data_IF_195027073027
#
_entry.id   IF_195027073027
#
_cell.length_a   1.000
_cell.length_b   1.000
_cell.length_c   1.000
_cell.angle_alpha   90.00
_cell.angle_beta   90.00
_cell.angle_gamma   90.00
#
_symmetry.space_group_name_H-M   'P 1'
#
loop_
_entity.id
_entity.type
_entity.pdbx_description
1 polymer ?
#
# COMPACT_ATOMS: atom_id res chain seq x y z
N UNK A 1 12.55 -61.92 -14.27
CA UNK A 1 12.27 -61.11 -13.66
C UNK A 1 11.36 -60.39 -12.54
N UNK A 2 11.33 -60.92 -11.66
CA UNK A 2 10.09 -60.67 -10.29
C UNK A 2 9.95 -59.50 -9.83
N UNK A 3 8.78 -58.86 -9.73
CA UNK A 3 8.93 -57.34 -8.45
C UNK A 3 8.67 -56.58 -9.43
N UNK A 4 8.44 -56.51 -10.71
CA UNK A 4 8.62 -54.96 -11.16
C UNK A 4 7.42 -53.89 -10.61
N UNK A 5 6.46 -54.57 -9.83
CA UNK A 5 5.29 -54.03 -9.25
C UNK A 5 5.95 -53.48 -7.75
N UNK A 6 6.77 -54.09 -7.14
CA UNK A 6 6.96 -53.85 -5.81
C UNK A 6 8.16 -52.66 -6.44
N UNK A 7 9.26 -52.51 -7.23
CA UNK A 7 9.84 -51.51 -7.60
C UNK A 7 9.44 -50.37 -8.05
N UNK A 8 8.06 -50.31 -8.74
CA UNK A 8 7.23 -49.38 -9.37
C UNK A 8 6.74 -48.71 -7.63
N UNK A 9 6.23 -49.22 -6.30
CA UNK A 9 5.20 -48.66 -5.71
C UNK A 9 6.32 -47.68 -4.90
N UNK A 10 7.79 -49.02 -4.78
CA UNK A 10 9.00 -48.05 -4.03
C UNK A 10 9.57 -46.74 -4.89
N UNK A 11 9.56 -46.25 -5.82
CA UNK A 11 9.72 -45.39 -6.99
C UNK A 11 8.77 -44.01 -6.57
N UNK A 12 7.39 -44.74 -6.64
CA UNK A 12 6.40 -43.94 -6.16
C UNK A 12 6.08 -43.90 -5.57
N UNK A 13 6.78 -43.86 -4.18
CA UNK A 13 6.76 -43.23 -2.68
C UNK A 13 7.91 -42.55 -2.53
N UNK A 14 8.97 -42.53 -3.16
CA UNK A 14 9.96 -41.71 -2.71
C UNK A 14 9.73 -40.49 -3.92
N UNK A 15 9.09 -40.28 -5.07
CA UNK A 15 8.57 -39.02 -6.19
C UNK A 15 7.40 -38.52 -5.10
N UNK A 16 6.72 -39.04 -4.53
CA UNK A 16 5.34 -38.61 -3.59
C UNK A 16 6.05 -37.68 -2.66
N UNK A 17 6.93 -38.33 -2.03
CA UNK A 17 7.42 -37.83 -0.41
C UNK A 17 8.42 -37.12 -1.17
N UNK A 18 9.16 -36.60 -2.40
CA UNK A 18 9.94 -35.43 -2.47
C UNK A 18 9.49 -34.62 -2.92
N UNK A 19 8.32 -34.68 -3.65
CA UNK A 19 7.38 -34.02 -4.44
C UNK A 19 6.42 -32.94 -3.23
N UNK A 20 5.95 -33.87 -2.65
CA UNK A 20 4.91 -33.74 -1.15
C UNK A 20 5.95 -32.00 -0.60
N UNK A 21 7.13 -32.77 0.05
CA UNK A 21 8.44 -31.54 0.51
C UNK A 21 8.17 -29.93 -0.79
N UNK A 22 8.76 -30.55 -1.65
CA UNK A 22 9.44 -29.39 -2.54
C UNK A 22 7.68 -28.46 -3.04
N UNK A 23 6.60 -28.82 -3.65
CA UNK A 23 5.35 -28.37 -3.07
C UNK A 23 5.04 -27.25 -1.74
N UNK A 24 5.29 -27.99 -0.48
CA UNK A 24 5.37 -26.80 0.73
C UNK A 24 6.27 -26.08 0.71
N UNK A 25 7.17 -26.24 0.68
CA UNK A 25 7.97 -25.37 0.21
C UNK A 25 7.92 -24.30 -0.57
N UNK A 26 7.66 -24.66 -1.55
CA UNK A 26 7.31 -23.38 -3.04
C UNK A 26 6.23 -22.48 -2.85
N UNK A 27 5.11 -23.13 -1.92
CA UNK A 27 4.33 -22.63 -1.35
C UNK A 27 4.57 -21.86 -0.17
N UNK A 28 5.13 -22.01 0.43
CA UNK A 28 5.45 -21.38 2.15
C UNK A 28 6.37 -20.15 1.45
N UNK A 29 7.39 -20.09 0.68
CA UNK A 29 8.25 -19.39 -0.13
C UNK A 29 7.27 -18.06 -0.56
N UNK A 30 6.20 -19.06 -1.66
CA UNK A 30 5.83 -18.12 -2.54
C UNK A 30 4.67 -16.65 -1.64
N UNK A 31 3.80 -17.82 -0.36
CA UNK A 31 2.95 -17.18 0.45
C UNK A 31 4.02 -15.98 1.80
N UNK A 32 5.10 -16.19 2.03
CA UNK A 32 5.83 -15.39 2.68
C UNK A 32 6.33 -13.76 1.95
N UNK A 33 7.01 -14.51 0.04
CA UNK A 33 7.61 -13.04 -0.33
C UNK A 33 6.13 -12.16 -0.76
N UNK A 34 4.60 -12.88 -1.03
CA UNK A 34 3.77 -12.47 -1.34
C UNK A 34 3.16 -11.46 0.17
N UNK A 35 3.01 -12.06 0.86
CA UNK A 35 2.40 -11.09 2.40
C UNK A 35 3.84 -9.84 2.72
N UNK A 36 4.78 -10.19 2.38
CA UNK A 36 5.49 -8.93 2.43
C UNK A 36 5.70 -8.14 1.44
N UNK A 37 5.34 -8.30 0.04
CA UNK A 37 5.08 -7.39 -0.66
C UNK A 37 3.41 -6.60 -0.67
N UNK A 38 3.09 -7.39 0.41
CA UNK A 38 1.54 -6.45 0.67
C UNK A 38 1.71 -5.52 1.58
N UNK A 39 2.61 -6.44 2.63
CA UNK A 39 3.16 -4.92 3.14
C UNK A 39 3.58 -3.82 3.23
N UNK A 40 5.12 -3.93 2.47
CA UNK A 40 5.26 -3.29 1.67
C UNK A 40 4.63 -1.90 1.22
N UNK A 41 3.61 -2.79 0.26
CA UNK A 41 2.68 -1.64 -0.16
C UNK A 41 1.91 -0.88 0.72
N UNK A 42 1.20 -1.35 2.19
CA UNK A 42 0.93 -0.74 2.85
C UNK A 42 1.64 0.55 3.75
N UNK A 43 2.93 0.41 3.09
CA UNK A 43 4.37 1.49 3.46
C UNK A 43 4.75 1.16 4.99
N UNK A 44 5.66 0.09 4.78
CA UNK A 44 6.33 -0.52 6.07
C UNK A 44 6.56 0.13 6.95
N UNK A 45 7.32 1.60 6.25
CA UNK A 45 7.86 2.63 7.08
C UNK A 45 7.29 4.07 6.59
N UNK A 46 5.54 3.81 6.49
CA UNK A 46 5.08 4.65 6.72
C UNK A 46 4.67 5.37 8.30
N UNK A 47 4.37 6.78 9.10
CA UNK A 47 3.75 6.69 10.06
C UNK A 47 2.54 7.87 9.49
N UNK A 48 1.35 7.53 10.12
CA UNK A 48 0.54 8.27 10.08
C UNK A 48 0.05 9.27 11.43
N UNK A 49 0.30 10.49 10.75
CA UNK A 49 -0.11 11.43 12.33
C UNK A 49 -1.64 11.69 12.40
N UNK A 50 -2.51 11.43 13.25
CA UNK A 50 -3.85 11.90 12.99
C UNK A 50 -4.22 12.74 14.63
N UNK A 51 -5.00 13.30 14.53
CA UNK A 51 -5.48 14.03 15.80
C UNK A 51 -6.24 12.91 16.53
N UNK A 52 -5.94 12.98 18.04
CA UNK A 52 -6.70 12.00 19.22
C UNK A 52 -7.99 12.91 19.74
N UNK A 53 -9.38 12.51 19.03
CA UNK A 53 -10.13 13.07 19.80
C UNK A 53 -11.24 14.07 18.92
N UNK A 54 -12.42 14.46 18.79
CA UNK A 54 -13.57 14.86 18.15
C UNK A 54 -13.30 16.52 18.28
N UNK A 55 -12.96 17.16 19.52
CA UNK A 55 -12.83 18.74 19.89
C UNK A 55 -11.41 18.94 19.55
N UNK A 56 -11.07 19.35 17.92
CA UNK A 56 -9.47 19.84 17.73
C UNK A 56 -9.77 21.53 17.56
N UNK A 57 -8.86 22.27 18.47
CA UNK A 57 -9.70 23.52 18.05
C UNK A 57 -8.39 23.89 16.62
N UNK A 58 -8.91 25.15 16.18
CA UNK A 58 -8.07 25.83 15.16
C UNK A 58 -6.64 25.53 15.18
N UNK A 59 -5.86 25.91 16.48
CA UNK A 59 -4.69 26.38 16.78
C UNK A 59 -4.25 24.50 16.83
N UNK A 60 -4.47 23.59 16.92
CA UNK A 60 -4.50 22.18 16.54
C UNK A 60 -4.19 21.35 15.12
N UNK A 61 -4.55 22.57 14.65
CA UNK A 61 -4.36 22.04 13.28
C UNK A 61 -2.72 21.46 12.74
N UNK A 62 -2.81 20.52 11.94
CA UNK A 62 -1.12 20.55 11.34
C UNK A 62 -1.66 21.25 9.97
N UNK A 63 -0.60 22.14 10.04
CA UNK A 63 -0.74 22.72 8.43
C UNK A 63 0.51 22.30 7.91
N UNK A 64 0.96 23.40 6.41
CA UNK A 64 1.77 22.87 5.47
C UNK A 64 3.01 23.39 5.97
N UNK A 65 2.98 24.08 7.05
CA UNK A 65 4.44 24.63 7.36
C UNK A 65 5.41 23.86 8.39
N UNK A 66 4.09 23.08 9.15
CA UNK A 66 4.66 21.72 10.24
C UNK A 66 5.31 20.76 8.98
N UNK A 67 4.50 20.63 7.97
CA UNK A 67 5.33 19.23 6.62
C UNK A 67 7.09 19.99 6.29
N UNK A 68 6.85 21.62 5.96
CA UNK A 68 8.54 21.84 5.82
C UNK A 68 9.13 21.93 7.15
N UNK A 69 8.49 22.12 8.79
CA UNK A 69 9.14 21.41 9.27
C UNK A 69 9.70 20.53 9.98
N UNK A 70 9.23 19.33 9.95
CA UNK A 70 9.18 18.19 9.83
C UNK A 70 10.62 17.81 8.73
N UNK A 71 10.54 18.01 7.20
CA UNK A 71 11.28 17.60 6.62
C UNK A 71 12.58 18.61 6.73
N UNK A 72 12.75 19.84 7.29
CA UNK A 72 13.81 20.31 7.25
C UNK A 72 14.81 19.73 9.12
N UNK A 73 14.29 19.72 10.17
CA UNK A 73 14.37 19.35 11.38
C UNK A 73 14.63 17.47 11.18
N UNK A 74 14.30 16.81 10.37
CA UNK A 74 14.32 15.08 10.36
C UNK A 74 15.04 14.96 9.14
N UNK A 75 15.96 14.62 8.93
CA UNK A 75 16.45 14.20 7.40
C UNK A 75 16.61 13.17 6.89
N UNK A 76 16.04 11.83 8.47
CA UNK A 76 15.75 10.78 7.72
C UNK A 76 14.30 10.58 7.01
N UNK A 77 13.34 11.43 6.95
CA UNK A 77 12.50 11.13 6.61
C UNK A 77 11.69 11.52 4.82
N UNK A 78 12.13 11.08 4.14
CA UNK A 78 12.21 10.61 2.49
C UNK A 78 10.78 11.59 1.94
N UNK A 79 9.48 11.69 2.03
CA UNK A 79 8.59 12.20 1.69
C UNK A 79 7.79 12.22 3.19
N UNK A 80 6.79 12.95 2.86
CA UNK A 80 5.96 13.76 3.66
C UNK A 80 4.50 13.99 3.01
N UNK A 81 3.56 13.61 3.27
CA UNK A 81 2.14 14.07 2.16
C UNK A 81 1.05 13.76 3.71
N UNK A 82 0.08 15.17 3.27
CA UNK A 82 -0.84 15.08 4.06
C UNK A 82 -2.12 14.49 3.17
N UNK A 83 -3.28 13.82 3.99
CA UNK A 83 -4.43 13.14 3.51
C UNK A 83 -5.10 14.28 4.17
N UNK A 84 -6.42 14.91 3.54
CA UNK A 84 -7.91 15.44 3.38
C UNK A 84 -8.90 14.29 3.27
N UNK A 85 -9.59 14.13 3.87
CA UNK A 85 -10.68 13.48 3.37
C UNK A 85 -12.42 14.21 3.68
N UNK A 86 -12.81 14.15 2.12
CA UNK A 86 -14.70 14.87 2.89
C UNK A 86 -15.52 13.82 1.26
N UNK A 87 -16.46 13.62 2.19
CA UNK A 87 -17.66 13.16 1.52
C UNK A 87 -18.37 14.06 1.28
N UNK A 88 -19.22 14.61 -0.47
CA UNK A 88 -20.10 14.76 -0.33
C UNK A 88 -20.77 14.63 -1.71
N UNK A 89 -21.68 14.88 -2.21
CA UNK A 89 -22.36 15.29 -3.72
C UNK A 89 -21.89 15.98 -4.86
N UNK A 90 -21.37 15.07 -5.77
CA UNK A 90 -20.82 15.63 -7.01
C UNK A 90 -21.75 15.75 -7.61
N UNK A 91 -21.77 17.11 -9.03
CA UNK A 91 -22.81 17.27 -9.91
C UNK A 91 -22.14 17.75 -10.53
N UNK A 92 -21.88 16.59 -11.86
CA UNK A 92 -21.32 16.81 -13.47
C UNK A 92 -22.77 16.71 -14.41
N UNK A 93 -22.79 18.44 -15.16
CA UNK A 93 -24.09 18.42 -16.05
C UNK A 93 -25.53 18.06 -14.51
N UNK A 94 -26.16 17.55 -15.19
CA UNK A 94 -27.21 16.57 -14.72
C UNK A 94 -27.68 15.31 -14.00
N UNK A 95 -26.13 14.79 -13.77
CA UNK A 95 -25.97 13.65 -12.74
C UNK A 95 -25.40 14.52 -11.68
N UNK A 96 -26.05 13.61 -10.34
CA UNK A 96 -25.04 13.92 -8.65
C UNK A 96 -25.05 13.02 -8.65
N UNK A 97 -23.99 12.38 -8.17
CA UNK A 97 -23.25 11.05 -7.20
C UNK A 97 -22.61 11.66 -6.08
N UNK A 98 -22.95 10.71 -4.97
CA UNK A 98 -22.25 10.15 -3.95
C UNK A 98 -20.65 10.36 -4.30
N UNK A 99 -19.75 11.25 -4.29
CA UNK A 99 -18.49 10.54 -4.61
C UNK A 99 -17.45 10.96 -2.35
N UNK A 100 -16.24 10.70 -2.71
CA UNK A 100 -15.33 10.55 -1.48
C UNK A 100 -13.86 11.37 -2.37
N UNK A 101 -13.80 13.10 -2.03
CA UNK A 101 -12.74 13.83 -2.04
C UNK A 101 -11.47 13.13 -1.20
N UNK A 102 -10.47 12.95 -1.81
CA UNK A 102 -9.01 13.27 -0.76
C UNK A 102 -8.49 14.20 -1.23
N UNK A 103 -8.03 15.13 -0.38
CA UNK A 103 -7.01 16.42 -0.68
C UNK A 103 -5.64 15.63 -0.06
N UNK A 104 -4.47 15.98 -1.01
CA UNK A 104 -3.13 14.86 -1.18
C UNK A 104 -2.41 16.36 -1.70
N UNK A 105 -1.28 15.76 -1.36
CA UNK A 105 0.43 16.89 -1.92
C UNK A 105 1.03 16.34 -2.93
N UNK A 106 1.72 16.70 -3.94
CA UNK A 106 2.27 16.07 -4.97
C UNK A 106 3.10 14.95 -4.34
N UNK A 107 3.43 14.56 -3.08
CA UNK A 107 4.40 13.49 -2.86
C UNK A 107 3.31 12.26 -2.36
N UNK A 108 2.32 12.12 -2.52
CA UNK A 108 1.65 11.31 -2.00
C UNK A 108 1.10 10.03 -3.35
N UNK A 109 1.99 10.35 -4.74
CA UNK A 109 1.86 9.32 -5.29
C UNK A 109 2.77 8.36 -5.30
N UNK A 110 4.20 8.88 -3.93
CA UNK A 110 4.68 7.91 -3.36
C UNK A 110 4.57 6.95 -2.25
N UNK A 111 3.46 7.48 -1.88
CA UNK A 111 2.94 6.31 -1.02
C UNK A 111 1.53 5.39 -1.09
N UNK A 112 0.73 5.77 -2.44
CA UNK A 112 -0.02 5.16 -2.92
C UNK A 112 0.06 4.78 -3.89
N UNK A 113 -0.20 3.40 -4.01
CA UNK A 113 -0.11 2.45 -5.89
C UNK A 113 -1.46 2.20 -6.23
N UNK A 114 -1.48 4.01 -6.38
CA UNK A 114 -2.62 4.24 -7.74
C UNK A 114 -1.92 4.25 -8.79
N UNK A 115 -2.91 3.76 -10.19
CA UNK A 115 -2.26 3.45 -11.37
C UNK A 115 -3.22 4.91 -12.03
N UNK A 116 -2.47 5.99 -13.04
CA UNK A 116 -2.67 6.96 -13.60
C UNK A 116 -3.53 6.60 -14.92
N UNK A 117 -5.34 6.43 -15.04
CA UNK A 117 -5.76 6.07 -15.94
C UNK A 117 -5.92 7.09 -16.80
N UNK A 118 -5.95 8.53 -16.72
CA UNK A 118 -5.75 9.14 -17.88
C UNK A 118 -5.15 10.44 -17.35
N UNK A 119 -4.16 11.41 -17.63
CA UNK A 119 -3.93 12.69 -17.52
C UNK A 119 -2.49 12.89 -17.14
N UNK A 120 -2.24 13.28 -15.36
CA UNK A 120 -1.23 13.62 -14.70
C UNK A 120 -1.30 13.53 -13.56
N UNK A 121 -0.47 13.01 -12.37
CA UNK A 121 -0.43 13.31 -10.98
C UNK A 121 -0.37 14.83 -10.68
N UNK A 122 -0.94 15.16 -8.95
CA UNK A 122 -0.42 16.51 -8.75
C UNK A 122 0.70 16.69 -8.84
N UNK A 123 1.23 17.70 -8.69
CA UNK A 123 2.86 18.21 -8.78
C UNK A 123 2.85 19.50 -7.85
N UNK A 124 3.98 19.58 -7.38
CA UNK A 124 4.73 20.56 -6.54
C UNK A 124 3.74 22.14 -6.92
N UNK A 125 3.81 22.34 -8.13
CA UNK A 125 2.89 23.78 -8.55
C UNK A 125 1.14 23.71 -7.95
N UNK A 126 0.95 22.93 -7.80
CA UNK A 126 -0.54 22.74 -7.59
C UNK A 126 -0.48 22.37 -6.22
N UNK A 127 0.26 22.55 -5.01
CA UNK A 127 0.17 22.23 -3.81
C UNK A 127 0.08 23.91 -3.27
N UNK A 128 0.50 25.23 -4.16
CA UNK A 128 0.96 26.22 -3.73
C UNK A 128 -0.48 27.20 -4.05
N UNK A 129 -1.75 26.45 -4.17
CA UNK A 129 -2.47 27.70 -4.73
C UNK A 129 -3.29 28.19 -3.09
#
# INVERSE_FOLDING_TARGET
RANKMRSLLTMLGIVMGVFSVIAIMAIGNATESYIIGEFEKIGANTVQIYYKGTNITQNEWLTLDDIDLLANNVPEIKNITTIGQWSGQFRIGNKTRQALICEVTAQYKNFSVIDMAAGRFINSFDDTA
#
